data_IF_905053806576
#
_entry.id   IF_905053806576
#
_cell.length_a   1.000
_cell.length_b   1.000
_cell.length_c   1.000
_cell.angle_alpha   90.00
_cell.angle_beta   90.00
_cell.angle_gamma   90.00
#
_symmetry.space_group_name_H-M   'P 1'
#
loop_
_entity.id
_entity.type
_entity.pdbx_description
1 polymer ?
#
# COMPACT_ATOMS: atom_id res chain seq x y z
N UNK A 1 -3.65 12.69 -1.94
CA UNK A 1 -4.39 11.96 -2.57
C UNK A 1 -5.80 12.52 -1.40
N UNK A 2 -6.93 12.67 -2.09
CA UNK A 2 -8.25 13.06 -1.11
C UNK A 2 -8.32 11.59 -1.02
N UNK A 3 -9.39 11.71 0.51
CA UNK A 3 -9.47 10.56 0.70
C UNK A 3 -10.80 9.75 0.03
N UNK A 4 -11.24 10.34 -1.13
CA UNK A 4 -12.38 9.34 -2.48
C UNK A 4 -11.25 8.82 -3.40
N UNK A 5 -9.94 9.47 -3.87
CA UNK A 5 -8.92 9.20 -4.54
C UNK A 5 -8.79 7.69 -3.88
N UNK A 6 -7.99 7.50 -2.44
CA UNK A 6 -7.72 6.94 -1.93
C UNK A 6 -8.55 5.80 -1.63
N UNK A 7 -10.02 5.88 -1.43
CA UNK A 7 -11.37 4.92 -1.30
C UNK A 7 -11.38 4.32 -2.62
N UNK A 8 -11.37 4.97 -3.62
CA UNK A 8 -11.17 4.47 -5.17
C UNK A 8 -10.52 3.62 -5.26
N UNK A 9 -8.93 3.51 -5.16
CA UNK A 9 -7.59 2.95 -5.53
C UNK A 9 -7.85 1.75 -4.75
N UNK A 10 -8.42 1.81 -3.25
CA UNK A 10 -8.82 0.32 -2.35
C UNK A 10 -10.07 -0.67 -2.32
N UNK A 11 -10.43 -0.03 -3.22
CA UNK A 11 -11.64 -0.22 -3.77
C UNK A 11 -11.34 -1.27 -5.12
N UNK A 12 -10.54 -0.40 -5.95
CA UNK A 12 -10.34 -1.06 -7.56
C UNK A 12 -9.10 -2.40 -6.34
N UNK A 13 -8.36 -2.14 -5.85
CA UNK A 13 -7.52 -3.36 -5.57
C UNK A 13 -8.18 -4.72 -4.54
N UNK A 14 -9.26 -3.99 -4.26
CA UNK A 14 -9.70 -5.10 -3.03
C UNK A 14 -10.89 -6.03 -4.60
N UNK A 15 -11.31 -4.98 -5.74
CA UNK A 15 -12.14 -5.67 -7.03
C UNK A 15 -11.31 -6.83 -7.27
N UNK A 16 -10.24 -6.34 -7.75
CA UNK A 16 -8.89 -7.12 -8.41
C UNK A 16 -8.52 -8.72 -7.63
N UNK A 17 -8.64 -8.47 -6.19
CA UNK A 17 -8.08 -9.35 -6.03
C UNK A 17 -9.34 -10.77 -5.60
N UNK A 18 -10.54 -9.87 -6.15
CA UNK A 18 -11.65 -11.07 -6.44
C UNK A 18 -12.32 -11.19 -4.51
N UNK A 19 -11.92 -10.29 -4.17
CA UNK A 19 -12.94 -10.18 -2.45
C UNK A 19 -13.79 -9.64 -2.52
N UNK A 20 -14.87 -10.09 -1.79
CA UNK A 20 -16.53 -9.25 -0.88
C UNK A 20 -15.87 -7.97 -0.36
N UNK A 21 -16.88 -7.01 0.44
CA UNK A 21 -16.46 -6.09 1.21
C UNK A 21 -15.97 -6.74 2.42
N UNK A 22 -17.33 -8.09 2.47
CA UNK A 22 -16.83 -8.92 3.87
C UNK A 22 -15.80 -9.83 4.34
N UNK A 23 -15.83 -10.31 2.93
CA UNK A 23 -14.31 -11.15 2.96
C UNK A 23 -12.67 -10.44 3.48
N UNK A 24 -12.81 -9.06 2.75
CA UNK A 24 -12.23 -8.51 2.84
C UNK A 24 -11.85 -7.67 4.43
N UNK A 25 -13.39 -7.66 5.60
CA UNK A 25 -13.24 -7.03 6.23
C UNK A 25 -12.81 -8.13 7.25
N UNK A 26 -13.03 -9.69 6.66
CA UNK A 26 -12.83 -10.62 7.69
C UNK A 26 -11.03 -10.73 7.79
N UNK A 27 -10.09 -10.64 6.57
CA UNK A 27 -8.78 -10.76 6.58
C UNK A 27 -8.06 -9.91 7.44
N UNK A 28 -9.03 -8.41 7.47
CA UNK A 28 -8.59 -7.26 8.31
C UNK A 28 -8.49 -7.12 9.61
N UNK A 29 -9.09 -8.25 9.81
CA UNK A 29 -10.03 -7.63 10.97
C UNK A 29 -10.98 -7.01 11.92
N UNK A 30 -11.93 -6.06 10.73
CA UNK A 30 -12.37 -4.92 10.46
C UNK A 30 -13.64 -5.41 10.04
N UNK A 31 -14.94 -4.44 10.13
CA UNK A 31 -15.92 -4.48 9.85
C UNK A 31 -16.50 -4.01 8.68
N UNK A 32 -17.69 -4.51 7.76
CA UNK A 32 -17.76 -4.35 6.27
C UNK A 32 -18.50 -2.63 6.45
N UNK A 33 -18.97 -2.16 7.26
CA UNK A 33 -19.13 -0.79 7.02
C UNK A 33 -17.68 0.15 7.02
N UNK A 34 -17.07 -0.14 7.81
CA UNK A 34 -15.47 0.73 7.49
C UNK A 34 -14.84 0.69 6.45
N UNK A 35 -14.88 -1.28 5.75
CA UNK A 35 -14.35 -1.08 4.61
C UNK A 35 -15.39 0.00 3.03
N UNK A 36 -16.37 -0.29 3.93
CA UNK A 36 -17.73 0.59 2.89
C UNK A 36 -17.12 2.19 2.92
N UNK A 37 -16.87 2.79 4.45
CA UNK A 37 -16.84 4.00 4.60
C UNK A 37 -15.48 4.41 3.64
N UNK A 38 -14.44 3.53 4.01
CA UNK A 38 -13.21 4.11 3.33
C UNK A 38 -13.28 4.10 1.48
N UNK A 39 -13.54 2.79 0.90
CA UNK A 39 -14.43 2.58 -0.20
C UNK A 39 -14.84 4.07 -1.05
N UNK A 40 -16.07 4.19 -0.36
CA UNK A 40 -16.58 5.47 -0.75
C UNK A 40 -15.85 7.13 -0.22
N UNK A 41 -15.20 6.76 0.06
CA UNK A 41 -13.75 8.71 0.70
C UNK A 41 -14.48 8.98 2.15
N UNK A 42 -15.74 8.38 2.57
CA UNK A 42 -16.07 8.91 3.81
C UNK A 42 -15.06 8.83 4.68
N UNK A 43 -14.15 7.86 5.26
CA UNK A 43 -13.04 8.07 6.38
C UNK A 43 -11.81 7.40 5.08
N UNK A 44 -10.83 8.36 5.54
CA UNK A 44 -9.23 7.92 5.51
C UNK A 44 -8.46 6.63 6.44
N UNK A 45 -8.14 5.63 6.02
CA UNK A 45 -7.49 4.52 6.28
C UNK A 45 -6.53 4.78 7.00
N UNK A 46 -6.44 4.66 8.32
CA UNK A 46 -4.65 4.66 9.27
C UNK A 46 -3.96 4.18 8.45
N UNK A 47 -2.81 4.54 8.79
CA UNK A 47 -1.64 4.08 7.64
C UNK A 47 -1.12 1.87 7.94
N UNK A 48 -1.76 1.79 9.27
CA UNK A 48 -1.64 0.00 9.32
C UNK A 48 -2.61 -0.73 8.77
N UNK A 49 -3.94 0.34 8.48
CA UNK A 49 -5.24 -0.53 8.11
C UNK A 49 -5.17 -0.51 6.17
N UNK A 50 -4.30 0.46 5.66
CA UNK A 50 -3.60 0.84 4.62
C UNK A 50 -3.15 -0.46 4.14
N UNK A 51 -1.84 -0.42 5.04
CA UNK A 51 -0.85 -1.61 4.38
C UNK A 51 -0.81 -2.62 4.79
N UNK A 52 -2.52 -3.51 5.58
CA UNK A 52 -2.76 -4.41 5.84
C UNK A 52 -3.49 -4.74 4.64
N UNK A 53 -4.55 -3.62 4.38
CA UNK A 53 -5.05 -3.79 2.87
C UNK A 53 -4.57 -4.18 1.79
N UNK A 54 -3.25 -3.38 1.44
CA UNK A 54 -2.42 -3.43 0.51
C UNK A 54 -1.98 -5.40 0.29
N UNK A 55 -1.86 -5.74 1.90
CA UNK A 55 -1.00 -7.40 1.64
C UNK A 55 -1.98 -8.08 1.32
N UNK A 56 -3.61 -7.98 1.82
CA UNK A 56 -4.59 -8.68 1.83
C UNK A 56 -4.99 -8.75 0.63
N UNK A 57 -4.63 -7.75 -0.56
CA UNK A 57 -5.69 -7.38 -1.93
C UNK A 57 -3.89 -8.13 -2.75
N UNK A 58 -2.77 -8.77 -2.30
CA UNK A 58 -1.24 -8.43 -2.91
C UNK A 58 -0.92 -7.48 -3.62
N UNK A 59 -1.74 -6.08 -3.56
CA UNK A 59 -1.08 -4.88 -4.48
C UNK A 59 -0.02 -3.91 -3.12
N UNK A 60 1.12 -5.14 -3.12
CA UNK A 60 2.00 -4.31 -2.16
C UNK A 60 2.81 -2.67 -3.15
N UNK A 61 2.56 -2.29 -4.35
CA UNK A 61 2.65 -1.49 -5.16
C UNK A 61 2.12 -0.37 -4.80
N UNK A 62 1.11 -0.34 -4.54
CA UNK A 62 0.31 0.75 -3.96
C UNK A 62 0.54 1.93 -2.52
N UNK A 63 1.66 1.22 -1.56
CA UNK A 63 2.10 1.75 -0.76
C UNK A 63 3.10 2.34 -1.45
N UNK A 64 4.23 1.83 -2.47
CA UNK A 64 5.06 2.80 -2.89
C UNK A 64 4.28 3.88 -3.71
N UNK A 65 3.24 3.45 -4.10
CA UNK A 65 2.46 5.03 -4.92
C UNK A 65 2.19 5.66 -4.02
N UNK A 66 1.19 5.35 -2.79
CA UNK A 66 1.05 6.57 -2.15
C UNK A 66 2.08 6.88 -0.97
N UNK A 67 3.02 6.83 -0.76
CA UNK A 67 4.22 7.31 -0.04
C UNK A 67 5.24 8.15 -0.99
N UNK A 68 5.20 7.80 -2.10
CA UNK A 68 5.97 8.32 -3.37
C UNK A 68 5.14 9.43 -3.76
N UNK A 69 3.77 9.61 -3.63
CA UNK A 69 3.12 10.56 -4.09
C UNK A 69 2.79 11.64 -2.62
N UNK A 70 2.55 11.44 -1.66
CA UNK A 70 2.34 11.72 -0.19
C UNK A 70 4.00 12.92 -0.34
N UNK A 71 5.05 12.27 -0.81
CA UNK A 71 6.25 12.78 -0.51
C UNK A 71 6.90 13.06 -1.53
N UNK A 72 6.02 13.80 -2.50
CA UNK A 72 6.58 14.18 -3.76
C UNK A 72 6.64 15.62 -3.45
N UNK A 73 6.23 16.61 -2.22
CA UNK A 73 6.63 17.87 -1.75
C UNK A 73 7.77 17.89 -1.01
N UNK A 74 8.46 17.05 -0.36
CA UNK A 74 9.91 16.82 0.53
C UNK A 74 11.20 16.44 -0.51
N UNK A 75 11.59 17.80 -1.18
CA UNK A 75 12.84 17.43 -1.58
C UNK A 75 13.57 16.26 -1.31
N UNK A 76 13.36 15.81 -0.01
CA UNK A 76 14.46 14.45 0.57
C UNK A 76 13.88 13.13 0.56
N UNK A 77 12.58 13.23 -0.47
CA UNK A 77 12.25 12.03 -0.64
C UNK A 77 12.55 11.13 -1.33
N UNK A 78 12.97 12.01 -2.82
CA UNK A 78 13.77 11.81 -3.93
C UNK A 78 15.03 10.98 -3.39
N UNK A 79 15.99 11.61 -3.14
CA UNK A 79 16.86 10.85 -2.60
C UNK A 79 16.77 9.61 -1.88
N UNK A 80 16.10 9.72 -0.72
CA UNK A 80 15.92 8.82 0.44
C UNK A 80 14.95 7.36 -0.61
N UNK A 81 14.16 7.67 -1.34
CA UNK A 81 13.70 6.57 -2.25
C UNK A 81 15.12 5.98 -3.49
N UNK A 82 16.32 6.93 -3.84
CA UNK A 82 16.99 6.31 -4.72
C UNK A 82 18.05 5.43 -3.30
N UNK A 83 17.94 5.80 -2.72
CA UNK A 83 19.24 5.55 -1.22
C UNK A 83 18.30 3.94 -1.34
N UNK A 84 16.99 3.76 -0.95
CA UNK A 84 16.38 2.62 -0.24
C UNK A 84 16.58 1.79 -2.06
N UNK A 85 16.37 1.91 -3.08
CA UNK A 85 16.40 1.33 -4.29
C UNK A 85 18.19 0.53 -4.22
N UNK A 86 19.08 1.69 -4.21
CA UNK A 86 20.50 1.39 -4.42
C UNK A 86 20.64 0.37 -3.17
N UNK A 87 20.07 0.54 -1.83
CA UNK A 87 20.48 -0.83 -1.05
C UNK A 87 19.92 -1.98 -1.16
N UNK A 88 18.99 -2.07 -2.02
CA UNK A 88 18.00 -3.19 -1.98
C UNK A 88 19.30 -3.83 -3.24
N UNK A 89 19.43 -3.17 -3.94
CA UNK A 89 20.16 -3.88 -5.48
C UNK A 89 21.75 -4.29 -4.73
N UNK A 90 22.54 -3.31 -3.82
CA UNK A 90 23.27 -3.93 -3.31
C UNK A 90 23.30 -5.32 -2.33
N UNK A 91 22.18 -4.87 -1.86
CA UNK A 91 21.66 -6.14 -1.06
C UNK A 91 21.31 -7.73 -2.07
N UNK A 92 20.51 -7.69 -3.33
CA UNK A 92 20.56 -8.50 -4.24
C UNK A 92 21.81 -8.94 -4.70
N UNK A 93 23.20 -8.53 -5.02
CA UNK A 93 24.35 -8.53 -5.24
C UNK A 93 24.96 -9.31 -4.63
N UNK A 94 25.04 -8.83 -2.78
CA UNK A 94 25.74 -9.42 -1.99
C UNK A 94 25.14 -10.91 -1.65
N UNK A 95 23.76 -11.39 -2.10
CA UNK A 95 23.15 -12.63 -1.73
C UNK A 95 23.37 -13.54 -3.16
N UNK A 96 24.09 -12.75 -4.44
CA UNK A 96 24.77 -13.48 -5.46
C UNK A 96 26.06 -13.92 -5.10
N UNK A 97 26.88 -13.45 -4.12
CA UNK A 97 28.26 -13.65 -3.86
C UNK A 97 28.59 -14.35 -2.02
N UNK A 98 27.31 -15.09 -2.12
CA UNK A 98 27.42 -15.80 -0.46
C UNK A 98 27.41 -17.22 -1.05
N UNK A 99 27.82 -17.54 -2.21
CA UNK A 99 28.10 -19.02 -2.86
C UNK A 99 29.64 -19.06 -3.50
N UNK A 100 30.25 -19.52 -2.22
CA UNK A 100 31.92 -20.23 -2.63
C UNK A 100 32.18 -20.41 -1.25
#
# INVERSE_FOLDING_TARGET
MTSTEVGALLRMCREMAGLSQDALAQQLHSNRNTISRIENGKDMPEIDLFVNWAFATRANGIVEAYLSQQLRGQEQAQAFFQIMHAIRDVAAVLSKFQIA
#
